data_IF_117722176077
#
_entry.id   IF_117722176077
#
_cell.length_a   1.000
_cell.length_b   1.000
_cell.length_c   1.000
_cell.angle_alpha   90.00
_cell.angle_beta   90.00
_cell.angle_gamma   90.00
#
_symmetry.space_group_name_H-M   'P 1'
#
loop_
_entity.id
_entity.type
_entity.pdbx_description
1 polymer ?
#
# COMPACT_ATOMS: atom_id res chain seq x y z
N UNK A 1 -33.19 -19.41 13.82
CA UNK A 1 -33.01 -20.91 13.41
C UNK A 1 -33.49 -21.93 12.35
N UNK A 2 -34.49 -21.32 11.81
CA UNK A 2 -35.65 -21.72 10.79
C UNK A 2 -34.72 -21.11 9.44
N UNK A 3 -33.78 -19.84 9.43
CA UNK A 3 -33.41 -19.81 7.92
C UNK A 3 -32.29 -20.63 7.49
N UNK A 4 -31.26 -20.98 8.24
CA UNK A 4 -30.21 -21.79 8.34
C UNK A 4 -30.29 -23.13 7.47
N UNK A 5 -31.98 -23.75 8.02
CA UNK A 5 -32.09 -25.14 7.88
C UNK A 5 -32.92 -24.75 6.26
N UNK A 6 -33.37 -24.12 6.11
CA UNK A 6 -33.96 -23.56 4.65
C UNK A 6 -32.70 -24.02 3.62
N UNK A 7 -31.85 -22.88 4.04
CA UNK A 7 -30.27 -22.75 3.48
C UNK A 7 -30.02 -24.32 3.26
N UNK A 8 -29.54 -24.72 3.87
CA UNK A 8 -29.29 -26.16 3.99
C UNK A 8 -29.64 -27.27 3.14
N UNK A 9 -31.49 -27.31 3.31
CA UNK A 9 -32.25 -27.88 2.42
C UNK A 9 -32.25 -27.64 0.65
N UNK A 10 -31.90 -26.51 0.12
CA UNK A 10 -31.66 -25.94 -0.93
C UNK A 10 -30.39 -26.18 -1.05
N UNK A 11 -29.46 -26.12 -0.45
CA UNK A 11 -28.03 -27.23 -1.33
C UNK A 11 -27.82 -28.29 -1.13
N UNK A 12 -28.90 -29.12 -0.58
CA UNK A 12 -29.06 -30.40 -0.29
C UNK A 12 -28.07 -31.26 0.46
N UNK A 13 -28.10 -30.07 1.36
CA UNK A 13 -27.07 -30.48 2.72
C UNK A 13 -27.72 -30.74 3.77
N UNK A 14 -27.06 -31.67 5.15
CA UNK A 14 -27.60 -31.87 6.24
C UNK A 14 -27.32 -30.64 7.29
N UNK A 15 -28.08 -30.29 7.80
CA UNK A 15 -28.29 -28.62 8.46
C UNK A 15 -26.91 -28.92 9.36
N UNK A 16 -26.41 -29.65 9.98
CA UNK A 16 -25.68 -29.75 10.69
C UNK A 16 -24.31 -29.51 10.22
N UNK A 17 -24.11 -30.23 9.20
CA UNK A 17 -22.91 -30.10 8.44
C UNK A 17 -22.98 -28.87 7.73
N UNK A 18 -23.85 -28.25 7.20
CA UNK A 18 -23.87 -27.23 6.88
C UNK A 18 -23.72 -25.82 7.84
N UNK A 19 -24.57 -25.97 8.72
CA UNK A 19 -24.14 -25.18 9.88
C UNK A 19 -22.19 -25.04 10.28
N UNK A 20 -21.81 -26.20 10.80
CA UNK A 20 -20.13 -26.12 10.69
C UNK A 20 -19.50 -25.30 9.91
N UNK A 21 -19.83 -26.16 8.77
CA UNK A 21 -18.81 -24.84 7.35
C UNK A 21 -19.40 -23.91 6.98
N UNK A 22 -20.49 -23.31 7.54
CA UNK A 22 -20.40 -21.69 7.49
C UNK A 22 -20.15 -21.25 8.44
N UNK A 23 -20.24 -21.93 9.73
CA UNK A 23 -19.42 -21.38 11.24
C UNK A 23 -17.69 -20.73 10.49
N UNK A 24 -17.10 -22.55 10.11
CA UNK A 24 -16.07 -22.23 9.59
C UNK A 24 -15.66 -21.48 8.88
N UNK A 25 -16.34 -20.64 7.83
CA UNK A 25 -16.30 -19.65 6.92
C UNK A 25 -16.18 -18.73 7.72
N UNK A 26 -17.36 -18.81 8.28
CA UNK A 26 -17.15 -17.11 8.87
C UNK A 26 -16.10 -16.91 9.67
N UNK A 27 -15.81 -17.51 10.72
CA UNK A 27 -14.56 -17.98 11.56
C UNK A 27 -13.01 -17.17 10.30
N UNK A 28 -13.25 -18.03 9.45
CA UNK A 28 -11.60 -17.62 8.63
C UNK A 28 -12.12 -16.40 7.64
N UNK A 29 -13.51 -16.07 7.62
CA UNK A 29 -13.43 -14.53 7.14
C UNK A 29 -13.16 -13.97 8.03
N UNK A 30 -13.17 -13.83 9.81
CA UNK A 30 -13.40 -12.98 10.78
C UNK A 30 -11.59 -12.95 10.83
N UNK A 31 -10.80 -14.02 10.68
CA UNK A 31 -9.51 -14.30 10.95
C UNK A 31 -8.93 -13.35 10.08
N UNK A 32 -9.80 -13.48 8.96
CA UNK A 32 -8.73 -12.79 7.57
C UNK A 32 -9.22 -11.07 7.95
N UNK A 33 -10.17 -10.92 8.54
CA UNK A 33 -10.84 -9.59 8.82
C UNK A 33 -9.96 -8.61 9.57
N UNK A 34 -9.63 -9.39 10.74
CA UNK A 34 -9.44 -8.98 12.29
C UNK A 34 -8.32 -7.78 11.99
N UNK A 35 -7.07 -8.29 11.05
CA UNK A 35 -6.22 -7.32 10.61
C UNK A 35 -6.69 -6.01 10.35
N UNK A 36 -7.91 -5.96 9.24
CA UNK A 36 -8.46 -4.80 9.11
C UNK A 36 -9.58 -3.88 9.92
N UNK A 37 -9.49 -4.56 11.05
CA UNK A 37 -10.96 -3.91 12.01
C UNK A 37 -10.24 -3.49 13.29
N UNK A 38 -8.35 -4.08 13.48
CA UNK A 38 -7.65 -3.95 14.25
C UNK A 38 -7.83 -2.50 15.10
N UNK A 39 -7.44 -2.04 15.72
CA UNK A 39 -7.63 -0.64 16.21
C UNK A 39 -5.92 -0.60 15.60
N UNK A 40 -5.82 0.81 15.65
CA UNK A 40 -4.62 1.31 14.69
C UNK A 40 -3.54 1.38 15.80
N UNK A 41 -2.50 0.35 15.35
CA UNK A 41 -1.54 0.69 16.48
C UNK A 41 -1.24 1.81 17.29
N UNK A 42 -1.17 2.03 18.40
CA UNK A 42 -1.00 3.38 19.41
C UNK A 42 -0.27 4.42 18.22
N UNK A 43 -0.87 5.39 17.80
CA UNK A 43 -0.18 6.47 17.05
C UNK A 43 1.49 6.64 17.16
N UNK A 44 2.24 6.40 16.80
CA UNK A 44 3.48 6.99 17.19
C UNK A 44 3.47 8.14 17.46
N UNK A 45 3.96 8.90 18.68
CA UNK A 45 4.56 10.08 18.30
C UNK A 45 5.14 10.95 17.78
N UNK A 46 4.80 12.13 17.36
CA UNK A 46 4.89 12.81 15.86
C UNK A 46 6.42 13.34 16.47
N UNK A 47 7.70 12.93 15.65
CA UNK A 47 8.97 13.43 16.39
C UNK A 47 8.93 15.00 15.80
N UNK A 48 9.83 15.63 16.78
CA UNK A 48 10.33 16.92 16.91
C UNK A 48 10.51 17.44 15.33
N UNK A 49 10.44 18.10 15.32
CA UNK A 49 10.69 18.40 13.39
C UNK A 49 11.41 19.75 13.36
N UNK A 50 12.36 19.67 12.46
CA UNK A 50 12.92 21.88 12.14
C UNK A 50 11.20 22.42 12.20
N UNK A 51 11.98 23.43 12.06
CA UNK A 51 11.01 24.46 11.42
C UNK A 51 10.64 24.34 9.92
N UNK A 52 12.00 24.54 9.39
CA UNK A 52 12.07 23.64 7.77
C UNK A 52 11.16 22.26 7.44
N UNK A 53 11.26 21.36 7.92
CA UNK A 53 10.57 20.11 8.33
C UNK A 53 9.02 20.41 8.30
N UNK A 54 8.93 20.99 9.31
CA UNK A 54 7.50 21.61 9.49
C UNK A 54 6.59 22.25 8.28
N UNK A 55 7.37 23.24 7.64
CA UNK A 55 6.97 23.63 6.86
C UNK A 55 6.32 22.99 5.60
N UNK A 56 7.28 21.99 5.24
CA UNK A 56 7.43 20.90 4.19
C UNK A 56 6.40 20.13 4.30
N UNK A 57 6.03 19.91 5.57
CA UNK A 57 4.81 18.57 6.23
C UNK A 57 3.19 19.41 6.20
N UNK A 58 3.74 20.41 6.39
CA UNK A 58 1.87 21.80 6.13
C UNK A 58 1.94 21.65 4.71
N UNK A 59 2.91 22.12 3.62
CA UNK A 59 2.71 21.97 2.11
C UNK A 59 2.25 20.55 1.45
N UNK A 60 1.72 19.34 2.33
CA UNK A 60 1.33 17.93 1.80
C UNK A 60 0.02 18.19 1.35
N UNK A 61 -0.79 18.63 2.10
CA UNK A 61 -1.99 18.58 2.28
C UNK A 61 -2.58 19.30 0.51
N UNK A 62 -1.86 19.78 0.13
CA UNK A 62 -1.64 20.44 -1.36
C UNK A 62 -1.96 19.77 -2.07
N UNK A 63 -1.14 18.52 -2.41
CA UNK A 63 -0.78 17.66 -3.42
C UNK A 63 -1.84 17.32 -3.99
N UNK A 64 -1.88 16.48 -5.18
CA UNK A 64 -2.94 15.78 -5.86
C UNK A 64 -2.98 14.43 -5.39
N UNK A 65 -2.16 13.75 -5.24
CA UNK A 65 -2.19 12.37 -3.39
C UNK A 65 -3.29 12.37 -2.28
N UNK A 66 -3.47 14.06 -2.19
CA UNK A 66 -4.13 14.13 -0.45
C UNK A 66 -5.37 14.74 -0.83
N UNK A 67 -6.05 15.11 -2.07
CA UNK A 67 -6.98 15.54 -2.37
C UNK A 67 -8.50 15.14 -1.93
N UNK A 68 -8.40 13.57 -1.79
CA UNK A 68 -9.99 13.64 -1.60
C UNK A 68 -9.06 13.41 0.42
N UNK A 69 -10.65 13.17 0.81
CA UNK A 69 -10.63 13.23 2.27
C UNK A 69 -10.61 11.89 2.80
N UNK A 70 -10.29 10.83 1.86
CA UNK A 70 -9.93 9.18 2.30
C UNK A 70 -8.68 9.23 2.25
N UNK A 71 -7.92 9.73 0.94
CA UNK A 71 -6.54 10.09 1.10
C UNK A 71 -5.74 10.49 2.75
N UNK A 72 -6.73 11.63 2.33
CA UNK A 72 -5.88 12.14 3.76
C UNK A 72 -6.30 11.65 5.26
N UNK A 73 -7.79 11.09 5.46
CA UNK A 73 -7.63 9.64 6.49
C UNK A 73 -6.63 9.04 6.72
N UNK A 74 -6.23 8.25 5.48
CA UNK A 74 -5.28 7.17 5.75
C UNK A 74 -4.05 7.76 6.08
N UNK A 75 -3.57 8.82 5.66
CA UNK A 75 -2.27 9.40 5.65
C UNK A 75 -2.03 9.80 6.77
N UNK A 76 -3.05 10.71 7.32
CA UNK A 76 -2.61 10.86 8.52
C UNK A 76 -2.60 10.34 9.90
N UNK A 77 -3.29 8.42 9.50
CA UNK A 77 -2.63 7.53 10.73
C UNK A 77 -1.15 7.21 9.98
N UNK A 78 -0.82 6.84 9.15
CA UNK A 78 0.62 6.40 8.44
C UNK A 78 1.46 7.53 8.93
N UNK A 79 1.08 8.76 8.76
CA UNK A 79 2.36 10.22 8.96
C UNK A 79 3.18 10.13 9.93
N UNK A 80 2.76 9.63 11.19
CA UNK A 80 3.37 9.93 12.53
C UNK A 80 4.77 8.83 11.98
N UNK A 81 4.08 7.55 12.12
CA UNK A 81 5.08 6.47 11.74
C UNK A 81 6.31 6.61 10.61
N UNK A 82 5.99 7.09 9.48
CA UNK A 82 6.81 8.08 8.61
C UNK A 82 7.60 8.88 8.43
N UNK A 83 7.03 10.07 9.27
CA UNK A 83 8.10 10.88 10.26
C UNK A 83 9.20 10.32 11.19
N UNK A 84 8.55 9.33 11.97
CA UNK A 84 9.66 9.03 12.86
C UNK A 84 10.45 8.14 12.12
N UNK A 85 10.30 7.69 10.93
CA UNK A 85 11.48 6.91 10.22
C UNK A 85 12.46 7.58 9.09
N UNK A 86 12.31 8.62 8.76
CA UNK A 86 12.82 9.75 8.54
C UNK A 86 13.70 10.22 9.36
N UNK A 87 13.78 10.59 10.53
CA UNK A 87 14.13 11.16 11.45
C UNK A 87 15.36 10.15 11.61
N UNK A 88 15.38 8.98 11.59
CA UNK A 88 16.45 7.35 12.04
C UNK A 88 16.96 8.15 10.39
N UNK A 89 16.94 8.30 9.31
CA UNK A 89 17.85 8.01 8.22
C UNK A 89 19.08 8.74 8.77
N UNK A 90 20.33 8.30 7.76
CA UNK A 90 21.59 8.78 7.72
C UNK A 90 21.52 10.19 7.71
N UNK A 91 19.94 10.89 6.38
CA UNK A 91 20.44 12.35 6.31
C UNK A 91 19.13 12.48 6.30
N UNK A 92 18.39 12.96 7.72
CA UNK A 92 16.82 13.14 7.33
C UNK A 92 16.29 14.16 6.78
N UNK A 93 17.09 15.29 6.31
CA UNK A 93 16.53 16.29 5.66
C UNK A 93 16.51 16.61 4.45
N UNK A 94 17.47 15.49 3.83
CA UNK A 94 17.75 14.80 2.26
C UNK A 94 16.58 13.75 2.19
N UNK A 95 16.10 13.24 2.87
CA UNK A 95 14.87 12.01 2.60
C UNK A 95 13.55 12.52 2.98
N UNK A 96 13.33 13.57 3.60
CA UNK A 96 12.21 14.27 3.41
C UNK A 96 11.79 15.01 2.33
N UNK A 97 13.22 15.88 1.75
CA UNK A 97 13.01 16.16 0.83
C UNK A 97 12.87 15.84 -0.74
N UNK A 98 13.43 14.69 -0.75
CA UNK A 98 13.01 13.15 -1.51
C UNK A 98 11.70 12.94 -1.37
N UNK A 99 10.97 12.74 -0.08
CA UNK A 99 9.30 11.89 0.18
C UNK A 99 8.44 13.09 0.13
N UNK A 100 9.24 14.53 0.15
CA UNK A 100 7.79 15.70 -0.77
C UNK A 100 7.75 15.33 -1.89
N UNK A 101 8.92 15.54 -2.42
CA UNK A 101 9.20 15.14 -4.25
C UNK A 101 8.36 14.35 -4.53
N UNK A 102 8.57 13.19 -3.64
CA UNK A 102 7.84 11.67 -4.31
C UNK A 102 5.87 12.03 -3.71
N UNK A 103 5.55 12.40 -2.87
CA UNK A 103 4.22 12.43 -2.77
C UNK A 103 3.78 13.96 -3.52
N UNK A 104 4.09 14.69 -3.90
CA UNK A 104 4.08 15.83 -5.15
C UNK A 104 3.56 14.75 -6.49
N UNK A 105 4.77 14.31 -6.68
CA UNK A 105 4.83 13.32 -7.88
C UNK A 105 3.58 12.75 -7.84
N UNK A 106 2.83 12.22 -7.13
CA UNK A 106 1.74 10.99 -7.12
C UNK A 106 0.45 11.56 -7.66
N UNK A 107 -0.50 10.93 -8.58
CA UNK A 107 -1.84 11.45 -9.02
C UNK A 107 -2.93 11.03 -8.42
N UNK A 108 -2.49 10.32 -7.32
CA UNK A 108 -3.64 9.61 -6.29
C UNK A 108 -2.92 9.18 -5.56
N UNK A 109 -3.23 8.97 -4.05
CA UNK A 109 -2.84 8.08 -3.03
C UNK A 109 -3.53 7.32 -2.73
N UNK A 110 -5.02 6.99 -2.48
CA UNK A 110 -5.23 6.31 -1.76
C UNK A 110 -5.10 4.98 -1.13
N UNK A 111 -5.11 3.93 -2.86
CA UNK A 111 -4.77 3.14 -2.75
C UNK A 111 -2.74 2.90 -2.20
N UNK A 112 -2.05 3.54 -2.84
CA UNK A 112 -0.52 3.77 -2.11
C UNK A 112 -0.30 3.57 -0.20
N UNK A 113 -1.81 4.74 0.13
CA UNK A 113 -1.62 4.84 1.40
C UNK A 113 -2.12 3.47 2.49
N UNK A 114 -3.46 3.40 1.41
CA UNK A 114 -3.82 1.91 2.38
C UNK A 114 -3.05 0.64 2.34
N UNK A 115 -2.38 0.50 0.97
CA UNK A 115 -1.13 -0.25 1.14
C UNK A 115 -0.27 0.30 1.92
N UNK A 116 0.31 1.58 2.47
CA UNK A 116 1.43 1.43 3.05
C UNK A 116 1.24 1.54 4.98
N UNK A 117 -0.47 1.66 5.47
CA UNK A 117 -1.24 1.10 6.76
C UNK A 117 -1.11 -0.26 6.60
N UNK A 118 -1.40 -1.18 5.54
CA UNK A 118 -1.20 -2.67 5.62
C UNK A 118 -0.50 -2.91 5.84
N UNK A 119 0.97 -2.47 4.89
CA UNK A 119 1.84 -3.43 5.51
C UNK A 119 3.31 -2.31 5.40
N UNK A 120 3.69 -2.21 6.84
CA UNK A 120 4.72 -1.10 7.09
C UNK A 120 6.09 -1.21 7.12
N UNK A 121 6.30 -2.65 6.39
CA UNK A 121 7.61 -2.78 5.38
C UNK A 121 7.88 -2.05 4.39
N UNK A 122 6.28 -1.21 3.43
CA UNK A 122 6.36 -1.19 2.57
C UNK A 122 6.78 0.35 2.83
N UNK A 123 6.36 1.14 4.00
CA UNK A 123 6.99 2.37 4.35
C UNK A 123 8.60 2.31 4.88
N UNK A 124 9.24 1.66 5.15
CA UNK A 124 10.58 1.55 5.58
C UNK A 124 11.18 1.23 4.28
N UNK A 125 10.35 0.38 3.21
CA UNK A 125 11.26 0.40 1.66
C UNK A 125 11.04 2.32 1.23
N UNK A 126 10.48 2.68 1.41
CA UNK A 126 10.01 3.77 0.40
C UNK A 126 11.23 5.02 1.41
N UNK A 127 10.80 4.80 2.29
CA UNK A 127 12.23 5.75 3.03
C UNK A 127 13.21 5.21 2.96
N UNK A 128 13.78 4.21 2.87
CA UNK A 128 15.33 3.73 2.90
C UNK A 128 15.10 4.33 0.98
N UNK A 129 14.63 4.20 0.11
CA UNK A 129 14.58 4.86 -1.21
C UNK A 129 15.18 6.49 -1.34
N UNK A 130 14.35 7.18 -0.46
CA UNK A 130 14.30 8.62 -0.21
C UNK A 130 15.59 8.87 0.41
N UNK A 131 16.02 7.97 1.24
CA UNK A 131 17.10 8.53 1.96
C UNK A 131 18.45 8.03 0.94
N UNK A 132 18.29 7.32 -0.02
CA UNK A 132 19.53 6.47 -0.22
C UNK A 132 19.66 6.82 -2.13
N UNK A 133 18.51 6.57 -2.47
CA UNK A 133 18.49 7.17 -4.01
C UNK A 133 17.01 8.19 -4.10
N UNK A 134 17.17 9.43 -4.13
CA UNK A 134 16.43 10.55 -4.14
C UNK A 134 15.49 10.24 -5.44
N UNK A 135 16.43 10.17 -6.51
CA UNK A 135 16.00 10.22 -8.03
C UNK A 135 14.96 8.73 -8.42
N UNK A 136 15.49 7.66 -7.76
CA UNK A 136 14.38 6.71 -7.74
C UNK A 136 13.29 7.04 -7.37
N UNK A 137 12.81 7.77 -5.83
CA UNK A 137 11.83 8.09 -5.40
C UNK A 137 11.05 8.57 -6.42
N UNK A 138 11.74 9.92 -7.00
CA UNK A 138 11.07 10.62 -7.79
C UNK A 138 10.48 10.35 -9.01
N UNK A 139 11.34 8.87 -9.79
CA UNK A 139 10.92 8.32 -10.90
C UNK A 139 9.68 7.71 -10.68
N UNK A 140 10.07 6.50 -9.66
CA UNK A 140 8.41 5.99 -8.69
C UNK A 140 7.23 7.05 -9.03
N UNK A 141 7.42 7.50 -8.31
CA UNK A 141 6.31 8.68 -8.19
C UNK A 141 5.57 8.98 -9.46
N UNK A 142 6.33 8.67 -10.56
CA UNK A 142 5.73 9.49 -11.76
C UNK A 142 5.46 8.24 -12.92
N UNK A 143 5.88 7.10 -12.25
CA UNK A 143 5.69 5.68 -12.86
C UNK A 143 5.23 4.92 -11.77
N UNK A 144 3.80 4.89 -11.96
CA UNK A 144 2.78 4.18 -10.77
C UNK A 144 2.51 2.49 -11.51
N UNK A 145 2.92 2.22 -12.52
CA UNK A 145 3.12 0.59 -13.30
C UNK A 145 4.44 0.28 -12.54
N UNK A 146 5.43 1.06 -12.60
CA UNK A 146 7.02 0.45 -11.68
C UNK A 146 6.39 0.31 -10.24
N UNK A 147 5.97 1.23 -9.68
CA UNK A 147 5.21 0.98 -8.09
C UNK A 147 4.50 -0.03 -8.10
N UNK A 148 3.20 0.12 -9.12
CA UNK A 148 2.88 -1.22 -8.81
C UNK A 148 3.28 -2.84 -8.62
N UNK A 149 4.24 -2.89 -9.94
CA UNK A 149 5.01 -4.16 -9.36
C UNK A 149 6.20 -4.25 -8.64
N UNK A 150 6.58 -3.05 -8.02
CA UNK A 150 7.57 -3.29 -6.35
C UNK A 150 6.27 -3.69 -5.42
N UNK A 151 5.08 -3.04 -5.57
CA UNK A 151 4.17 -3.16 -4.60
C UNK A 151 3.58 -4.88 -4.40
N UNK A 152 3.04 -4.80 -5.82
CA UNK A 152 1.77 -6.23 -6.38
C UNK A 152 3.10 -7.81 -5.93
N UNK A 153 4.37 -7.30 -5.51
CA UNK A 153 5.03 -8.78 -5.07
C UNK A 153 5.98 -9.29 -6.65
N UNK A 154 5.25 -8.97 -7.49
CA UNK A 154 5.99 -9.59 -8.87
C UNK A 154 7.53 -9.35 -8.76
N UNK A 155 8.19 -8.69 -7.82
CA UNK A 155 9.48 -7.51 -7.87
C UNK A 155 10.36 -8.47 -6.91
N UNK A 156 9.82 -9.17 -5.87
CA UNK A 156 10.15 -9.84 -5.49
C UNK A 156 10.07 -11.14 -5.19
N UNK A 157 9.56 -11.47 -6.52
CA UNK A 157 8.99 -13.20 -7.32
C UNK A 157 10.82 -13.39 -7.62
N UNK A 158 11.11 -14.80 -7.34
CA UNK A 158 12.54 -15.32 -8.17
C UNK A 158 12.64 -14.74 -9.34
N UNK A 159 13.91 -14.62 -9.93
CA UNK A 159 13.93 -14.11 -11.20
C UNK A 159 13.78 -14.69 -12.34
N UNK A 160 12.42 -14.21 -13.27
CA UNK A 160 11.97 -15.76 -14.29
C UNK A 160 12.99 -15.97 -15.44
N UNK A 161 14.11 -15.34 -15.26
CA UNK A 161 15.45 -15.91 -16.26
C UNK A 161 15.11 -15.13 -17.80
N UNK A 162 16.03 -15.47 -18.12
CA UNK A 162 15.42 -15.26 -20.09
C UNK A 162 14.75 -15.43 -20.91
N UNK A 163 14.45 -16.74 -20.50
CA UNK A 163 12.67 -17.44 -21.32
C UNK A 163 11.84 -16.42 -20.89
N UNK A 164 11.32 -16.85 -19.53
CA UNK A 164 10.42 -15.82 -19.01
C UNK A 164 10.48 -14.13 -19.36
N UNK A 165 11.70 -13.59 -19.32
CA UNK A 165 11.26 -12.58 -19.63
C UNK A 165 10.90 -12.52 -21.15
N UNK A 166 11.57 -13.04 -22.36
CA UNK A 166 11.69 -13.18 -23.68
C UNK A 166 9.78 -13.54 -23.80
N UNK A 167 9.10 -14.19 -23.11
CA UNK A 167 7.17 -14.42 -23.08
C UNK A 167 6.90 -13.51 -22.43
N UNK A 168 7.30 -12.69 -21.75
CA UNK A 168 6.56 -11.21 -20.87
C UNK A 168 6.77 -9.79 -22.24
N UNK A 169 8.10 -10.29 -22.69
CA UNK A 169 7.63 -9.30 -23.30
C UNK A 169 7.05 -9.49 -25.01
N UNK A 170 7.45 -10.46 -25.21
CA UNK A 170 6.52 -11.09 -26.27
C UNK A 170 5.08 -10.95 -26.22
N UNK A 171 4.73 -11.46 -24.96
CA UNK A 171 3.30 -11.31 -24.52
C UNK A 171 2.28 -9.37 -24.71
N UNK A 172 3.37 -8.90 -24.49
CA UNK A 172 3.29 -6.85 -24.01
C UNK A 172 3.30 -6.62 -25.41
N UNK A 173 4.38 -6.79 -26.10
CA UNK A 173 4.32 -6.53 -27.88
C UNK A 173 3.20 -6.89 -28.54
N UNK A 174 2.64 -8.42 -28.03
CA UNK A 174 1.35 -8.66 -29.18
C UNK A 174 0.04 -8.14 -28.54
N UNK A 175 -0.03 -7.66 -27.45
CA UNK A 175 -0.82 -6.29 -26.80
C UNK A 175 -0.97 -4.72 -27.49
N UNK A 176 0.14 -4.32 -27.72
CA UNK A 176 0.76 -3.33 -28.51
C UNK A 176 -0.06 -2.91 -29.88
N UNK A 177 -1.02 -3.05 -29.83
CA UNK A 177 -1.53 -2.61 -31.27
C UNK A 177 -1.08 -1.31 -32.00
N UNK A 178 0.03 -1.44 -32.48
CA UNK A 178 0.50 -0.31 -33.66
C UNK A 178 -0.21 0.80 -34.49
N UNK A 179 -1.03 1.58 -33.65
CA UNK A 179 -1.65 2.60 -34.31
C UNK A 179 -0.44 3.64 -35.00
N UNK A 180 -0.47 3.40 -36.10
CA UNK A 180 0.18 4.03 -37.17
C UNK A 180 -0.32 5.28 -37.08
#
# INVERSE_FOLDING_TARGET
AEGIARIAAFCGQEEAAFRRAFLDRVEAVESLTEGFFAPAPPSEPTPDLSPQAEAIVAGWANYPALRSDRAQAIFARIRPGLLSRLTRAAAPEEALVALDGFLSGLPAGVQLFALFEANPALVDLIVDICATAPRLALYLSRNARVLDSVIGGSFWAPWPGRAGLAQDLGQRLAGADYEQ
#
